data_IF_614839059189
#
_entry.id   IF_614839059189
#
_cell.length_a   1.000
_cell.length_b   1.000
_cell.length_c   1.000
_cell.angle_alpha   90.00
_cell.angle_beta   90.00
_cell.angle_gamma   90.00
#
_symmetry.space_group_name_H-M   'P 1'
#
loop_
_entity.id
_entity.type
_entity.pdbx_description
1 polymer ?
#
# COMPACT_ATOMS: atom_id res chain seq x y z
N UNK A 1 57.57 -20.64 26.40
CA UNK A 1 56.41 -19.40 25.96
C UNK A 1 55.56 -19.60 24.72
N UNK A 2 54.75 -20.33 24.37
CA UNK A 2 54.06 -20.34 23.16
C UNK A 2 52.33 -21.24 23.10
N UNK A 3 51.63 -20.24 24.34
CA UNK A 3 50.38 -20.91 24.71
C UNK A 3 49.26 -19.56 24.90
N UNK A 4 49.83 -18.32 24.40
CA UNK A 4 48.54 -17.28 24.23
C UNK A 4 48.08 -16.86 23.04
N UNK A 5 47.91 -18.02 21.87
CA UNK A 5 47.60 -17.02 20.36
C UNK A 5 46.61 -18.04 19.84
N UNK A 6 45.95 -18.87 20.62
CA UNK A 6 44.94 -19.63 20.24
C UNK A 6 43.78 -18.93 21.12
N UNK A 7 43.47 -18.18 21.90
CA UNK A 7 42.18 -17.79 22.70
C UNK A 7 41.68 -16.22 21.87
N UNK A 8 42.84 -15.92 21.22
CA UNK A 8 41.80 -14.90 20.23
C UNK A 8 41.41 -15.13 19.28
N UNK A 9 41.37 -15.85 18.27
CA UNK A 9 40.41 -16.41 17.04
C UNK A 9 38.95 -16.94 17.87
N UNK A 10 38.65 -17.25 18.50
CA UNK A 10 37.56 -18.23 19.23
C UNK A 10 36.39 -17.02 19.80
N UNK A 11 36.92 -15.76 20.28
CA UNK A 11 36.26 -14.62 20.36
C UNK A 11 35.43 -13.55 19.29
N UNK A 12 36.38 -13.69 18.02
CA UNK A 12 35.49 -13.30 17.26
C UNK A 12 34.80 -13.49 15.89
N UNK A 13 34.18 -14.90 16.30
CA UNK A 13 33.64 -15.90 15.67
C UNK A 13 31.77 -15.79 16.31
N UNK A 14 31.60 -14.77 17.31
CA UNK A 14 30.56 -14.76 18.19
C UNK A 14 29.49 -13.54 18.10
N UNK A 15 30.06 -12.38 16.59
CA UNK A 15 29.80 -11.07 16.58
C UNK A 15 29.19 -11.22 15.13
N UNK A 16 28.62 -12.23 14.72
CA UNK A 16 27.32 -12.30 13.35
C UNK A 16 26.24 -11.73 13.91
N UNK A 17 25.74 -10.44 13.86
CA UNK A 17 24.47 -10.21 13.78
C UNK A 17 23.69 -10.93 12.93
N UNK A 18 22.85 -11.95 13.13
CA UNK A 18 22.11 -12.55 12.86
C UNK A 18 21.15 -11.41 11.60
N UNK A 19 21.78 -10.81 11.27
CA UNK A 19 20.43 -9.94 10.10
C UNK A 19 19.40 -10.66 9.61
N UNK A 20 18.59 -11.72 10.59
CA UNK A 20 17.15 -12.15 9.91
C UNK A 20 16.84 -11.28 8.81
N UNK A 21 16.90 -11.32 7.40
CA UNK A 21 16.20 -11.13 6.56
C UNK A 21 14.73 -11.00 7.22
N UNK A 22 14.23 -10.31 7.96
CA UNK A 22 12.38 -10.47 8.03
C UNK A 22 11.97 -9.88 5.90
N UNK A 23 12.21 -11.15 5.36
CA UNK A 23 11.60 -10.08 4.05
C UNK A 23 10.04 -10.41 4.42
N UNK A 24 9.23 -9.28 4.95
CA UNK A 24 8.20 -8.87 5.01
C UNK A 24 7.37 -8.63 3.95
N UNK A 25 6.96 -9.47 3.22
CA UNK A 25 5.94 -9.81 1.80
C UNK A 25 4.75 -9.16 2.18
N UNK A 26 4.45 -8.59 3.11
CA UNK A 26 3.25 -8.24 3.76
C UNK A 26 2.50 -7.30 2.27
N UNK A 27 1.66 -8.25 1.82
CA UNK A 27 0.57 -7.41 1.07
C UNK A 27 -0.52 -6.47 1.91
N UNK A 28 -0.41 -5.09 0.97
CA UNK A 28 -1.28 -3.73 1.52
C UNK A 28 -2.65 -4.59 1.83
N UNK A 29 -3.22 -3.54 2.94
CA UNK A 29 -5.04 -4.19 3.26
C UNK A 29 -5.57 -2.82 2.84
N UNK A 30 -6.96 -2.60 2.82
CA UNK A 30 -7.52 -1.69 2.68
C UNK A 30 -8.76 -2.42 4.19
N UNK A 31 -9.82 -1.42 4.05
CA UNK A 31 -10.98 -0.91 4.48
C UNK A 31 -11.99 -0.46 3.13
N UNK A 32 -12.91 -2.42 3.34
CA UNK A 32 -13.82 -1.71 2.62
C UNK A 32 -14.78 -1.04 2.40
N UNK A 33 -15.33 -0.25 1.10
CA UNK A 33 -16.43 0.88 0.92
C UNK A 33 -17.76 0.05 1.82
N UNK A 34 -18.21 1.07 2.57
CA UNK A 34 -19.48 0.44 3.73
C UNK A 34 -19.31 -0.39 4.36
N UNK A 35 -18.65 -1.54 4.02
CA UNK A 35 -18.52 -2.12 5.21
C UNK A 35 -17.64 -1.91 6.44
N UNK A 36 -16.62 -1.30 5.94
CA UNK A 36 -15.44 -1.03 6.36
C UNK A 36 -14.42 -2.67 7.01
N UNK A 37 -14.54 -3.35 6.34
CA UNK A 37 -14.24 -4.72 6.48
C UNK A 37 -12.55 -4.72 6.15
N UNK A 38 -11.76 -5.55 6.79
CA UNK A 38 -10.25 -5.37 6.35
C UNK A 38 -10.16 -6.51 4.68
N UNK A 39 -9.85 -5.99 3.31
CA UNK A 39 -9.74 -6.57 2.31
C UNK A 39 -8.35 -6.50 1.68
N UNK A 40 -8.39 -6.93 0.76
CA UNK A 40 -6.53 -6.88 -0.20
C UNK A 40 -7.19 -6.33 -1.46
N UNK A 41 -8.35 -6.14 -2.05
CA UNK A 41 -9.51 -5.73 -3.04
C UNK A 41 -10.49 -5.33 -2.62
N UNK A 42 -10.56 -4.40 -3.26
CA UNK A 42 -12.32 -3.68 -3.64
C UNK A 42 -12.76 -3.28 -4.65
N UNK A 43 -14.35 -3.46 -5.14
CA UNK A 43 -14.87 -2.84 -6.28
C UNK A 43 -16.15 -1.73 -5.73
N UNK A 44 -15.57 -0.14 -6.54
CA UNK A 44 -16.29 0.80 -5.81
C UNK A 44 -17.25 1.17 -7.56
N UNK A 45 -18.33 1.74 -7.37
CA UNK A 45 -19.14 2.60 -8.24
C UNK A 45 -18.75 3.88 -7.71
N UNK A 46 -18.13 4.51 -8.84
CA UNK A 46 -18.08 6.29 -8.56
C UNK A 46 -18.48 6.97 -9.92
N UNK A 47 -19.00 8.21 -9.76
CA UNK A 47 -19.83 9.30 -10.43
C UNK A 47 -18.56 9.95 -11.49
N UNK A 48 -19.09 9.84 -13.10
CA UNK A 48 -18.04 10.12 -14.12
C UNK A 48 -18.29 11.72 -14.05
N UNK A 49 -19.29 11.86 -13.85
CA UNK A 49 -20.31 12.67 -14.15
C UNK A 49 -22.09 13.20 -13.70
N UNK A 50 -23.12 13.91 -13.65
CA UNK A 50 -24.33 14.04 -13.46
C UNK A 50 -24.98 12.92 -13.64
N UNK A 51 -24.50 12.16 -14.85
CA UNK A 51 -25.84 10.97 -15.51
C UNK A 51 -24.90 9.63 -15.73
N UNK A 52 -23.42 9.93 -15.31
CA UNK A 52 -21.95 8.54 -15.86
C UNK A 52 -21.63 8.03 -14.37
N UNK A 53 -21.49 6.84 -14.24
CA UNK A 53 -20.64 5.71 -13.33
C UNK A 53 -20.10 4.81 -13.92
N UNK A 54 -18.93 4.58 -12.99
CA UNK A 54 -17.62 3.69 -13.88
C UNK A 54 -17.76 2.77 -12.43
N UNK A 55 -17.21 1.60 -12.45
CA UNK A 55 -16.39 0.88 -11.78
C UNK A 55 -15.11 0.47 -11.66
N UNK A 56 -14.61 0.74 -10.62
CA UNK A 56 -13.17 0.73 -10.50
C UNK A 56 -12.65 -0.61 -9.05
N UNK A 57 -11.79 -1.17 -9.66
CA UNK A 57 -11.38 -2.13 -8.86
C UNK A 57 -10.09 -2.12 -7.82
N UNK A 58 -9.98 -1.56 -6.93
CA UNK A 58 -8.64 -0.99 -5.77
C UNK A 58 -8.00 -1.98 -5.49
N UNK A 59 -6.28 -1.89 -5.63
CA UNK A 59 -5.56 -1.02 -6.16
C UNK A 59 -5.54 -1.65 -7.66
N UNK A 60 -6.21 -2.23 -8.68
CA UNK A 60 -5.56 -2.89 -9.92
C UNK A 60 -6.09 -1.47 -10.38
N UNK A 61 -6.91 -0.29 -10.76
CA UNK A 61 -7.36 0.73 -11.51
C UNK A 61 -6.91 1.55 -10.91
N UNK A 62 -6.42 1.92 -10.27
CA UNK A 62 -5.31 3.19 -9.82
C UNK A 62 -4.89 3.90 -10.46
N UNK A 63 -4.46 3.46 -11.47
CA UNK A 63 -3.84 4.21 -12.69
C UNK A 63 -5.24 4.83 -13.49
N UNK A 64 -5.99 4.15 -13.51
CA UNK A 64 -6.85 4.83 -14.52
C UNK A 64 -7.92 6.45 -13.31
N UNK A 65 -8.06 5.73 -12.14
CA UNK A 65 -8.50 6.79 -11.17
C UNK A 65 -7.73 7.86 -10.76
N UNK A 66 -6.71 7.87 -10.94
CA UNK A 66 -6.18 9.05 -10.89
C UNK A 66 -6.11 10.02 -11.67
N UNK A 67 -6.32 9.29 -13.41
CA UNK A 67 -6.41 9.97 -14.60
C UNK A 67 -7.62 10.90 -14.30
N UNK A 68 -9.22 10.07 -13.90
CA UNK A 68 -10.19 10.42 -13.79
C UNK A 68 -10.62 11.95 -12.67
N UNK A 69 -9.71 11.71 -11.34
CA UNK A 69 -9.55 12.82 -10.31
C UNK A 69 -8.73 14.09 -10.76
N UNK A 70 -7.78 13.75 -11.95
CA UNK A 70 -7.25 14.50 -13.04
C UNK A 70 -8.00 15.63 -13.28
N UNK A 71 -9.29 15.12 -14.12
CA UNK A 71 -10.17 15.72 -14.93
C UNK A 71 -10.97 16.16 -14.36
N UNK A 72 -11.40 15.89 -13.11
CA UNK A 72 -12.32 16.32 -12.21
C UNK A 72 -13.11 15.67 -11.85
N UNK A 73 -13.15 14.70 -12.43
CA UNK A 73 -14.69 13.73 -11.67
C UNK A 73 -14.72 13.49 -10.30
N UNK A 74 -14.24 13.93 -9.42
CA UNK A 74 -14.26 13.65 -8.08
C UNK A 74 -15.17 14.54 -7.28
N UNK A 75 -15.29 16.29 -8.39
CA UNK A 75 -16.21 16.90 -7.68
C UNK A 75 -17.87 16.22 -8.11
N UNK A 76 -18.28 15.03 -8.92
CA UNK A 76 -19.25 14.77 -8.81
C UNK A 76 -19.89 13.83 -8.19
N UNK A 77 -21.38 13.64 -8.10
CA UNK A 77 -22.16 13.01 -7.15
C UNK A 77 -22.26 13.94 -5.46
N UNK A 78 -23.36 13.09 -4.93
CA UNK A 78 -23.20 13.15 -3.47
C UNK A 78 -22.35 13.65 -2.38
N UNK A 79 -22.68 13.78 -1.27
CA UNK A 79 -21.60 13.85 -0.13
C UNK A 79 -21.24 12.61 0.04
N UNK A 80 -21.20 11.19 0.33
CA UNK A 80 -20.96 10.24 0.28
C UNK A 80 -20.26 9.72 -1.12
N UNK A 81 -20.64 10.53 -2.36
CA UNK A 81 -19.79 9.56 -3.35
C UNK A 81 -18.82 10.35 -3.45
N UNK A 82 -18.52 11.57 -3.10
CA UNK A 82 -17.18 12.83 -3.06
C UNK A 82 -16.10 12.26 -1.85
N UNK A 83 -16.99 11.61 -1.04
CA UNK A 83 -16.18 11.02 0.32
C UNK A 83 -15.28 9.68 -0.36
N UNK A 84 -16.04 8.83 -1.02
CA UNK A 84 -15.53 7.65 -1.95
C UNK A 84 -14.46 7.80 -2.64
N UNK A 85 -14.41 9.36 -3.47
CA UNK A 85 -13.41 9.59 -4.16
C UNK A 85 -12.39 9.88 -3.22
N UNK A 86 -12.30 10.27 -2.20
CA UNK A 86 -10.87 10.73 -1.44
C UNK A 86 -10.42 9.59 -0.79
N UNK A 87 -11.88 8.90 -0.20
CA UNK A 87 -11.41 7.33 0.48
C UNK A 87 -9.98 6.76 -0.70
N UNK A 88 -10.78 6.60 -2.19
CA UNK A 88 -9.85 5.93 -3.28
C UNK A 88 -8.54 6.36 -3.57
N UNK A 89 -8.81 7.77 -3.63
CA UNK A 89 -7.08 8.56 -3.65
C UNK A 89 -6.11 8.17 -3.07
N UNK A 90 -7.28 8.20 -1.32
CA UNK A 90 -5.68 7.79 -0.52
C UNK A 90 -5.39 6.38 -0.46
N UNK A 91 -6.05 5.63 -0.75
CA UNK A 91 -5.64 3.79 -1.06
C UNK A 91 -4.64 3.56 -1.86
N UNK A 92 -5.28 4.56 -3.23
CA UNK A 92 -4.18 4.79 -4.41
C UNK A 92 -2.72 5.46 -3.81
N UNK A 93 -3.10 6.40 -3.23
CA UNK A 93 -1.96 7.01 -3.15
C UNK A 93 -0.90 6.07 -2.01
N UNK A 94 -1.19 5.37 -1.03
CA UNK A 94 -0.72 4.33 -0.25
C UNK A 94 -0.36 3.44 -0.77
N UNK A 95 -0.80 2.69 -1.96
CA UNK A 95 0.14 2.13 -2.81
C UNK A 95 0.93 2.06 -3.18
N UNK A 96 0.63 3.60 -4.52
CA UNK A 96 2.28 4.32 -4.98
C UNK A 96 3.07 4.65 -4.22
N UNK A 97 2.53 5.09 -2.81
CA UNK A 97 3.85 5.13 -1.79
C UNK A 97 5.02 3.74 -1.32
N UNK A 98 3.83 2.67 -1.70
CA UNK A 98 4.42 1.33 -1.34
C UNK A 98 5.17 0.85 -2.25
N UNK A 99 5.12 1.16 -3.32
CA UNK A 99 5.42 0.85 -5.17
C UNK A 99 6.73 1.20 -5.04
N UNK A 100 7.03 2.64 -3.97
CA UNK A 100 8.09 3.55 -4.50
C UNK A 100 9.10 2.94 -3.79
N UNK A 101 9.14 2.64 -2.24
CA UNK A 101 9.67 2.63 -1.26
C UNK A 101 9.50 0.70 -0.81
N UNK A 102 9.58 -0.37 -1.64
CA UNK A 102 9.75 -1.01 -1.36
C UNK A 102 10.52 -1.84 0.27
N UNK A 103 10.37 -2.60 0.96
CA UNK A 103 11.27 -3.28 2.19
C UNK A 103 11.90 -4.23 1.61
#
# INVERSE_FOLDING_TARGET
MNNVRCFFILYLALTFPASALAIHNVKPYFSAPYTGEKVQEYEITLPLSRHEKASFVIPRDCKELNSRLLEGNGHWGNRIEKRLWIKVDDDCRYVNFLKRYPE
#
